data_IF_357972000720
#
_entry.id   IF_357972000720
#
_cell.length_a   1.000
_cell.length_b   1.000
_cell.length_c   1.000
_cell.angle_alpha   90.00
_cell.angle_beta   90.00
_cell.angle_gamma   90.00
#
_symmetry.space_group_name_H-M   'P 1'
#
loop_
_entity.id
_entity.type
_entity.pdbx_description
1 polymer ?
#
# COMPACT_ATOMS: atom_id res chain seq x y z
N UNK A 1 -26.51 -29.27 4.21
CA UNK A 1 -25.31 -28.15 4.21
C UNK A 1 -24.67 -27.93 5.82
N UNK A 2 -23.72 -27.89 6.31
CA UNK A 2 -23.12 -28.12 7.55
C UNK A 2 -22.85 -26.25 7.73
N UNK A 3 -22.88 -25.39 8.73
CA UNK A 3 -22.94 -24.36 8.43
C UNK A 3 -21.63 -23.95 9.05
N UNK A 4 -20.53 -23.45 8.25
CA UNK A 4 -18.66 -23.18 8.41
C UNK A 4 -18.84 -22.49 9.40
N UNK A 5 -18.35 -22.81 11.00
CA UNK A 5 -17.91 -22.18 12.09
C UNK A 5 -16.41 -21.75 12.04
N UNK A 6 -16.08 -20.35 12.18
CA UNK A 6 -15.26 -19.99 12.37
C UNK A 6 -15.06 -20.21 13.65
N UNK A 7 -13.38 -20.40 14.73
CA UNK A 7 -12.73 -20.28 15.87
C UNK A 7 -12.12 -19.32 15.35
N UNK A 8 -11.94 -18.35 16.40
CA UNK A 8 -11.08 -17.22 16.55
C UNK A 8 -9.72 -17.88 17.25
N UNK A 9 -8.83 -17.58 16.66
CA UNK A 9 -7.48 -18.23 17.81
C UNK A 9 -6.43 -17.56 18.15
N UNK A 10 -6.75 -16.23 17.83
CA UNK A 10 -6.25 -15.04 18.32
C UNK A 10 -6.86 -13.56 18.46
N UNK A 11 -6.65 -12.78 19.15
CA UNK A 11 -7.15 -11.36 18.67
C UNK A 11 -6.25 -10.44 19.29
N UNK A 12 -5.97 -9.50 18.40
CA UNK A 12 -5.16 -7.95 18.25
C UNK A 12 -5.67 -6.79 18.68
N UNK A 13 -5.45 -5.93 19.70
CA UNK A 13 -5.82 -4.37 19.57
C UNK A 13 -4.70 -4.10 18.65
N UNK A 14 -4.97 -3.09 17.56
CA UNK A 14 -4.66 -2.29 16.67
C UNK A 14 -4.78 -1.18 17.21
N UNK A 15 -5.51 -0.58 17.93
CA UNK A 15 -5.44 0.97 18.45
C UNK A 15 -6.01 1.65 17.52
N UNK A 16 -5.62 1.65 16.83
CA UNK A 16 -5.89 2.48 15.04
C UNK A 16 -6.97 1.37 14.54
N UNK A 17 -8.07 1.95 13.29
CA UNK A 17 -9.18 1.21 12.95
C UNK A 17 -7.88 0.40 11.50
N UNK A 18 -7.73 -0.55 11.56
CA UNK A 18 -7.15 -1.41 10.63
C UNK A 18 -7.73 -1.03 9.06
N UNK A 19 -7.22 -1.09 8.37
CA UNK A 19 -7.26 -0.64 7.50
C UNK A 19 -7.28 -1.77 6.26
N UNK A 20 -5.87 -2.23 5.91
CA UNK A 20 -5.08 -2.91 5.11
C UNK A 20 -4.43 -4.44 5.64
N UNK A 21 -4.58 -5.33 5.64
CA UNK A 21 -3.96 -6.47 5.82
C UNK A 21 -3.54 -7.63 4.48
N UNK A 22 -1.94 -7.31 4.15
CA UNK A 22 -1.41 -8.08 3.37
C UNK A 22 -0.63 -9.27 4.22
N UNK A 23 -0.06 -10.77 3.26
CA UNK A 23 0.93 -11.32 3.76
C UNK A 23 1.82 -11.45 2.47
N UNK A 24 2.93 -11.81 3.31
CA UNK A 24 4.45 -12.10 2.40
C UNK A 24 4.21 -13.52 1.41
N UNK A 25 4.29 -13.07 0.46
CA UNK A 25 4.45 -14.33 -0.69
C UNK A 25 5.44 -14.78 -1.20
N UNK A 26 6.75 -14.74 0.04
CA UNK A 26 7.84 -14.86 -0.71
C UNK A 26 8.33 -16.14 1.09
N UNK A 27 8.79 -17.44 0.44
CA UNK A 27 9.53 -18.48 1.49
C UNK A 27 10.94 -17.23 2.12
N UNK A 28 10.95 -17.62 3.36
CA UNK A 28 10.56 -18.45 3.92
C UNK A 28 9.80 -17.79 5.20
N UNK A 29 8.63 -16.63 4.50
CA UNK A 29 7.97 -15.82 5.30
C UNK A 29 7.00 -15.87 5.24
N UNK A 30 6.03 -16.64 4.65
CA UNK A 30 4.46 -16.90 4.41
C UNK A 30 3.76 -17.15 5.40
N UNK A 31 4.76 -17.09 6.35
CA UNK A 31 3.79 -16.75 7.90
C UNK A 31 3.88 -15.18 8.85
N UNK A 32 4.17 -14.49 7.43
CA UNK A 32 4.59 -12.95 7.83
C UNK A 32 3.23 -12.28 7.41
N UNK A 33 2.91 -11.05 7.93
CA UNK A 33 1.88 -10.25 7.42
C UNK A 33 1.64 -8.61 7.70
N UNK A 34 1.47 -7.84 7.17
CA UNK A 34 1.23 -6.55 7.54
C UNK A 34 -0.12 -5.79 7.84
N UNK A 35 -0.47 -5.33 9.09
CA UNK A 35 -1.75 -4.50 9.27
C UNK A 35 -1.80 -3.25 9.13
N UNK A 36 -1.97 -2.32 8.11
CA UNK A 36 -2.27 -0.97 8.29
C UNK A 36 -3.46 -0.57 8.57
N UNK A 37 -3.20 0.91 9.49
CA UNK A 37 -3.94 1.37 10.12
C UNK A 37 -4.27 2.67 9.45
N UNK A 38 -5.56 3.37 9.56
CA UNK A 38 -6.18 4.72 9.40
C UNK A 38 -6.78 5.05 10.56
N UNK A 39 -6.47 6.17 10.86
CA UNK A 39 -7.39 6.96 12.01
C UNK A 39 -7.59 8.65 11.58
N UNK A 40 -8.80 9.21 11.58
CA UNK A 40 -8.97 10.52 11.59
C UNK A 40 -8.47 10.98 13.35
N UNK A 41 -7.71 12.45 12.95
CA UNK A 41 -7.49 13.17 14.25
C UNK A 41 -8.52 14.14 13.93
N UNK A 42 -9.55 14.70 15.05
CA UNK A 42 -9.75 16.19 14.77
C UNK A 42 -8.90 16.98 15.98
N UNK A 43 -7.48 16.69 16.88
CA UNK A 43 -7.11 17.07 17.69
C UNK A 43 -6.24 18.50 16.97
N UNK A 44 -6.77 19.67 16.88
CA UNK A 44 -5.78 20.82 16.76
C UNK A 44 -4.49 20.79 17.06
N UNK A 45 -3.66 20.82 16.48
CA UNK A 45 -2.04 21.00 16.77
C UNK A 45 -2.31 23.20 16.86
N UNK A 46 -2.23 23.18 17.95
CA UNK A 46 -2.65 24.80 18.26
C UNK A 46 -1.08 25.23 18.14
N UNK A 47 -1.26 26.31 17.06
CA UNK A 47 -0.20 27.30 17.10
C UNK A 47 -0.42 28.15 16.30
N UNK A 48 -1.22 29.48 16.90
CA UNK A 48 -1.26 30.71 16.28
C UNK A 48 -1.10 31.13 14.78
N UNK A 49 -1.86 30.93 14.23
CA UNK A 49 -2.23 31.46 12.81
C UNK A 49 -3.01 30.91 11.89
N UNK A 50 -3.84 32.26 11.61
CA UNK A 50 -4.98 31.87 10.23
C UNK A 50 -4.51 30.95 9.71
N UNK A 51 -4.60 29.90 8.92
CA UNK A 51 -5.13 29.21 7.84
C UNK A 51 -4.50 27.72 7.60
N UNK A 52 -5.49 26.95 6.69
CA UNK A 52 -5.54 25.47 6.60
C UNK A 52 -5.58 24.75 7.68
N UNK A 53 -7.04 24.18 8.07
CA UNK A 53 -7.26 22.88 8.91
C UNK A 53 -6.75 21.98 8.25
N UNK A 54 -5.73 21.32 8.06
CA UNK A 54 -4.95 19.98 7.56
C UNK A 54 -5.69 18.81 8.10
N UNK A 55 -6.49 17.84 8.19
CA UNK A 55 -7.03 17.07 9.15
C UNK A 55 -5.47 15.52 9.00
N UNK A 56 -5.23 15.58 10.46
CA UNK A 56 -4.46 15.16 10.77
C UNK A 56 -4.52 13.23 10.13
N UNK A 57 -4.72 12.48 9.51
CA UNK A 57 -4.68 11.08 9.47
C UNK A 57 -3.42 10.23 9.81
N UNK A 58 -4.16 9.40 10.84
CA UNK A 58 -2.84 8.88 11.79
C UNK A 58 -2.56 7.72 10.82
N UNK A 59 -1.54 7.05 11.31
CA UNK A 59 -1.65 5.66 10.98
C UNK A 59 -0.61 4.77 11.59
N UNK A 60 -0.76 3.17 11.61
CA UNK A 60 0.33 1.97 12.03
C UNK A 60 0.71 1.80 10.75
N UNK A 61 2.04 1.13 11.00
CA UNK A 61 2.16 -0.67 10.12
C UNK A 61 2.88 -1.36 11.25
N UNK A 62 1.88 -2.52 11.33
CA UNK A 62 2.41 -3.50 12.23
C UNK A 62 2.69 -4.73 11.36
N UNK A 63 4.06 -5.40 11.68
CA UNK A 63 4.19 -6.31 11.04
C UNK A 63 4.39 -7.63 11.86
N UNK A 64 3.53 -8.37 12.06
CA UNK A 64 3.54 -9.90 12.82
C UNK A 64 3.72 -11.05 12.42
N UNK A 65 4.22 -12.40 12.78
CA UNK A 65 4.18 -13.77 12.60
C UNK A 65 3.08 -14.19 12.98
N UNK A 66 2.49 -15.32 12.42
CA UNK A 66 2.03 -16.54 12.44
C UNK A 66 2.99 -17.42 13.33
N UNK A 67 2.36 -17.97 14.70
CA UNK A 67 2.97 -19.12 14.57
C UNK A 67 2.13 -20.15 14.90
N UNK A 68 2.96 -21.49 14.84
CA UNK A 68 2.23 -22.77 14.34
C UNK A 68 0.96 -23.05 15.31
N UNK A 69 1.04 -22.67 16.63
CA UNK A 69 -0.31 -22.34 17.71
C UNK A 69 -1.55 -21.88 17.17
N UNK A 70 -1.50 -21.18 15.89
CA UNK A 70 -2.29 -19.76 15.54
C UNK A 70 -1.86 -18.71 16.21
N UNK A 71 -0.94 -18.48 17.17
CA UNK A 71 -0.97 -16.91 17.93
C UNK A 71 -0.22 -16.11 17.27
N UNK A 72 -0.48 -14.95 17.28
CA UNK A 72 -0.19 -14.00 16.76
C UNK A 72 1.14 -13.04 17.45
N UNK A 73 2.46 -13.05 16.94
CA UNK A 73 3.38 -12.43 17.37
C UNK A 73 3.56 -11.17 16.54
N UNK A 74 3.63 -10.12 17.25
CA UNK A 74 4.03 -8.62 17.07
C UNK A 74 5.85 -8.17 16.97
N UNK A 75 5.87 -8.40 15.64
CA UNK A 75 7.50 -8.03 15.67
C UNK A 75 7.91 -6.73 15.09
N UNK A 76 6.60 -6.01 15.02
CA UNK A 76 7.49 -4.54 14.93
C UNK A 76 5.81 -3.45 14.66
N UNK A 77 6.35 -2.20 15.31
CA UNK A 77 5.32 -1.71 14.68
C UNK A 77 6.40 -0.03 14.39
N UNK A 78 5.44 0.35 13.25
CA UNK A 78 6.00 1.92 12.84
C UNK A 78 4.60 2.54 12.69
N UNK A 79 4.76 3.96 13.24
CA UNK A 79 4.20 5.00 13.36
C UNK A 79 4.28 5.76 11.98
N UNK A 80 3.46 5.56 10.91
CA UNK A 80 2.97 6.71 9.49
C UNK A 80 2.07 7.67 8.92
N UNK A 81 2.04 8.28 8.44
CA UNK A 81 1.07 8.79 7.93
C UNK A 81 -0.33 7.52 7.76
N UNK A 82 -1.58 7.44 8.10
CA UNK A 82 -2.49 7.03 7.60
C UNK A 82 -2.42 6.04 6.32
N UNK A 83 -2.40 4.54 6.51
CA UNK A 83 -2.06 4.07 5.66
C UNK A 83 -3.45 3.29 4.75
N UNK A 84 -3.17 3.24 3.46
CA UNK A 84 -4.53 3.29 3.00
C UNK A 84 -4.86 1.92 1.87
N UNK A 85 -2.99 1.58 1.41
CA UNK A 85 -3.17 0.09 0.55
C UNK A 85 -1.36 0.04 1.15
N UNK A 86 -1.56 -1.23 0.98
CA UNK A 86 -0.02 -2.04 1.17
C UNK A 86 -0.27 -3.23 0.10
N UNK A 87 0.83 -3.22 -0.23
CA UNK A 87 1.61 -4.51 -1.34
C UNK A 87 2.68 -5.48 -1.28
N UNK A 88 2.86 -6.50 -0.76
CA UNK A 88 4.32 -7.20 -1.23
C UNK A 88 4.56 -7.01 -2.98
N UNK A 89 5.59 -7.02 -2.77
CA UNK A 89 6.03 -7.48 -4.27
C UNK A 89 6.09 -8.79 -4.45
N UNK A 90 5.88 -9.19 -5.84
CA UNK A 90 5.51 -10.98 -5.17
C UNK A 90 6.84 -11.64 -5.80
N UNK A 91 7.61 -10.88 -5.87
CA UNK A 91 8.96 -11.31 -6.81
C UNK A 91 10.31 -10.88 -5.75
N UNK A 92 11.47 -11.20 -5.55
CA UNK A 92 12.50 -10.81 -4.81
C UNK A 92 13.33 -9.86 -5.85
N UNK A 93 13.63 -8.73 -5.33
CA UNK A 93 14.29 -7.51 -6.10
C UNK A 93 15.49 -7.57 -6.07
N UNK A 94 16.66 -7.44 -6.27
CA UNK A 94 18.30 -7.56 -5.79
C UNK A 94 18.24 -8.37 -4.39
N UNK A 95 17.47 -9.50 -4.36
CA UNK A 95 17.45 -10.34 -2.98
C UNK A 95 16.84 -10.04 -2.30
N UNK A 96 16.31 -8.68 -2.08
CA UNK A 96 15.36 -7.65 -1.16
C UNK A 96 13.60 -8.07 -1.20
N UNK A 97 13.26 -8.67 -0.05
CA UNK A 97 11.39 -8.99 -0.10
C UNK A 97 11.02 -7.06 0.31
N UNK A 98 10.37 -6.86 -1.17
CA UNK A 98 9.94 -5.36 -1.18
C UNK A 98 8.32 -5.30 -0.17
N UNK A 99 7.79 -4.74 0.22
CA UNK A 99 6.47 -3.69 0.64
C UNK A 99 6.23 -2.66 0.33
N UNK A 100 5.27 -2.22 -0.66
CA UNK A 100 4.60 -0.94 -0.95
C UNK A 100 3.83 -0.30 -0.09
N UNK A 101 3.71 1.01 0.24
CA UNK A 101 2.63 1.40 1.17
C UNK A 101 2.41 2.76 0.49
N UNK A 102 0.78 2.76 0.03
CA UNK A 102 0.10 4.08 -0.36
C UNK A 102 -0.26 4.44 0.86
N UNK A 103 -0.16 6.11 1.41
CA UNK A 103 -0.34 6.64 2.52
C UNK A 103 -1.11 7.89 2.48
N UNK A 104 -1.57 8.24 3.59
CA UNK A 104 -2.27 9.68 3.50
C UNK A 104 -1.63 10.70 3.25
N UNK A 105 -0.07 10.90 3.55
CA UNK A 105 0.50 11.99 2.64
C UNK A 105 0.72 12.28 1.37
N UNK A 106 -0.14 11.12 0.51
CA UNK A 106 -0.05 11.23 -0.94
C UNK A 106 1.99 10.96 -1.46
N UNK A 107 2.15 10.00 -0.53
CA UNK A 107 3.07 8.97 -1.00
C UNK A 107 3.40 7.75 -1.25
N UNK A 108 4.03 7.29 -1.91
CA UNK A 108 4.39 5.77 -1.96
C UNK A 108 6.04 5.30 -1.11
N UNK A 109 5.27 4.80 -0.35
CA UNK A 109 6.47 4.03 0.60
C UNK A 109 7.16 3.09 0.36
N UNK A 110 8.67 2.09 0.18
CA UNK A 110 9.00 0.94 -0.22
C UNK A 110 9.89 0.49 1.31
N UNK A 111 9.07 -0.21 1.73
CA UNK A 111 9.88 -1.21 2.78
C UNK A 111 10.56 -2.42 2.60
N UNK A 112 11.78 -2.65 3.07
CA UNK A 112 12.42 -3.79 2.73
C UNK A 112 12.25 -5.08 3.88
N UNK A 113 11.71 -5.84 3.82
CA UNK A 113 12.16 -6.97 4.87
C UNK A 113 13.01 -7.47 5.40
N UNK A 114 13.90 -6.90 6.62
CA UNK A 114 15.58 -7.78 6.54
C UNK A 114 15.11 -8.41 7.69
N UNK A 115 16.31 -9.29 7.74
CA UNK A 115 16.03 -10.34 8.58
C UNK A 115 18.05 -10.78 9.48
N UNK A 116 18.83 -9.72 9.47
CA UNK A 116 19.86 -10.03 9.41
C UNK A 116 19.94 -9.94 10.98
N UNK A 117 19.01 -9.40 11.96
CA UNK A 117 19.35 -9.20 13.29
C UNK A 117 17.97 -10.39 13.93
N UNK A 118 16.89 -9.19 13.35
CA UNK A 118 15.68 -10.17 13.46
C UNK A 118 14.42 -9.44 12.67
N UNK A 119 13.62 -10.11 12.02
CA UNK A 119 12.28 -9.61 10.97
C UNK A 119 12.04 -8.48 11.67
N UNK A 120 12.35 -7.41 10.55
CA UNK A 120 11.51 -6.21 10.61
C UNK A 120 11.69 -5.42 9.87
N UNK A 121 10.91 -4.46 9.41
CA UNK A 121 10.70 -3.75 8.32
C UNK A 121 12.00 -2.20 8.44
N UNK A 122 12.23 -1.80 7.09
CA UNK A 122 13.10 -0.65 7.02
C UNK A 122 12.83 -0.05 5.92
N UNK A 123 12.82 1.67 5.90
CA UNK A 123 11.93 2.33 5.20
C UNK A 123 13.40 2.02 3.82
N UNK A 124 13.22 1.87 2.78
CA UNK A 124 14.05 1.56 1.68
C UNK A 124 14.14 2.98 0.78
N UNK A 125 12.57 3.31 0.53
CA UNK A 125 12.57 4.81 -0.34
C UNK A 125 11.37 5.09 -0.43
N UNK A 126 11.17 6.21 -0.68
CA UNK A 126 9.51 7.01 -0.84
C UNK A 126 9.55 7.71 -1.92
N UNK A 127 8.41 8.30 -2.22
CA UNK A 127 8.36 9.31 -3.54
C UNK A 127 6.50 9.59 -3.81
N UNK A 128 6.59 11.37 -3.52
CA UNK A 128 5.51 11.98 -3.90
C UNK A 128 4.85 11.54 -5.11
N UNK A 129 3.39 11.58 -4.91
CA UNK A 129 2.99 10.38 -6.43
C UNK A 129 2.34 11.21 -6.76
N UNK A 130 2.06 13.11 -6.76
CA UNK A 130 1.94 13.96 -7.48
C UNK A 130 2.54 15.26 -6.97
N UNK A 131 3.58 15.14 -7.29
CA UNK A 131 4.44 17.04 -6.21
C UNK A 131 3.77 18.12 -6.44
N UNK A 132 2.73 18.41 -7.66
CA UNK A 132 2.42 19.69 -8.25
C UNK A 132 1.22 19.91 -7.38
N UNK A 133 0.11 18.95 -6.72
CA UNK A 133 -0.70 18.75 -6.57
C UNK A 133 -0.54 19.02 -4.75
N UNK A 134 -1.48 20.17 -4.04
CA UNK A 134 -1.02 20.24 -2.59
C UNK A 134 -1.31 18.77 -1.75
N UNK A 135 -2.92 18.95 -1.25
CA UNK A 135 -2.81 17.50 -0.50
C UNK A 135 -3.56 16.48 -1.46
N UNK A 136 -3.28 15.66 -1.41
CA UNK A 136 -3.52 14.21 -2.49
C UNK A 136 -3.18 13.10 -1.47
N UNK A 137 -3.92 12.44 -1.49
CA UNK A 137 -4.06 10.98 -0.88
C UNK A 137 -3.73 10.05 -2.20
N UNK A 138 -2.49 8.77 -1.63
CA UNK A 138 -2.14 7.78 -2.35
C UNK A 138 -3.31 6.40 -1.91
N UNK A 139 -4.05 5.86 -3.30
CA UNK A 139 -5.67 5.58 -3.11
C UNK A 139 -4.88 4.30 -2.83
N UNK A 140 -5.01 3.48 -4.13
CA UNK A 140 -3.90 2.29 -4.32
C UNK A 140 -3.16 1.59 -4.89
N UNK A 141 -2.22 0.93 -4.29
CA UNK A 141 -1.11 0.04 -5.09
C UNK A 141 -1.19 -1.13 -5.75
N UNK A 142 -0.51 -1.14 -6.95
CA UNK A 142 0.00 -2.63 -7.46
C UNK A 142 1.22 -2.77 -7.89
N UNK A 143 1.59 -3.96 -8.13
CA UNK A 143 2.32 -4.36 -8.79
C UNK A 143 2.45 -5.19 -9.82
N UNK A 144 3.29 -4.91 -10.84
CA UNK A 144 3.58 -5.56 -12.29
C UNK A 144 4.15 -7.27 -11.86
N UNK A 145 4.34 -7.49 -10.76
CA UNK A 145 4.79 -8.69 -10.58
C UNK A 145 3.75 -10.09 -10.78
N UNK A 146 3.13 -10.06 -10.50
CA UNK A 146 1.70 -10.46 -9.98
C UNK A 146 1.88 -11.90 -10.64
N UNK A 147 2.62 -12.10 -12.06
CA UNK A 147 2.12 -13.32 -12.80
C UNK A 147 3.92 -13.30 -12.84
N UNK A 148 4.44 -14.17 -11.67
CA UNK A 148 5.86 -14.73 -11.72
C UNK A 148 6.94 -14.01 -12.89
N UNK A 149 7.54 -13.08 -12.90
CA UNK A 149 8.66 -12.95 -14.20
C UNK A 149 10.17 -13.46 -13.15
N UNK A 150 10.33 -14.81 -13.50
CA UNK A 150 11.38 -15.59 -13.47
C UNK A 150 12.79 -15.00 -13.30
N UNK A 151 12.58 -14.01 -13.97
CA UNK A 151 13.95 -12.52 -13.99
C UNK A 151 13.30 -11.43 -13.34
N UNK A 152 13.48 -11.15 -12.08
CA UNK A 152 12.95 -10.00 -11.51
C UNK A 152 13.70 -9.01 -11.84
N UNK A 153 14.82 -9.20 -12.35
CA UNK A 153 16.30 -7.96 -11.86
C UNK A 153 15.95 -6.99 -12.81
N UNK A 154 15.08 -6.97 -14.08
CA UNK A 154 14.76 -5.66 -14.53
C UNK A 154 13.87 -5.63 -15.10
N UNK A 155 12.73 -4.50 -14.68
CA UNK A 155 11.45 -4.32 -15.48
C UNK A 155 9.82 -4.10 -13.75
N UNK A 156 10.25 -4.33 -13.24
CA UNK A 156 9.07 -4.58 -11.95
C UNK A 156 7.80 -2.89 -11.87
N UNK A 157 6.94 -2.75 -11.99
CA UNK A 157 6.66 -1.81 -12.06
C UNK A 157 6.25 -1.04 -10.90
N UNK A 158 5.64 0.09 -10.13
CA UNK A 158 4.39 0.08 -9.34
C UNK A 158 3.42 0.75 -10.25
N UNK A 159 2.18 0.78 -9.88
CA UNK A 159 1.04 1.78 -9.77
C UNK A 159 0.21 2.15 -8.83
N UNK A 160 0.08 3.67 -8.81
CA UNK A 160 -0.42 4.17 -7.49
C UNK A 160 -1.54 5.02 -8.28
N UNK A 161 -2.80 5.14 -7.43
CA UNK A 161 -3.57 6.03 -7.59
C UNK A 161 -4.30 6.67 -6.41
N UNK A 162 -4.79 8.24 -6.85
CA UNK A 162 -4.64 9.27 -6.10
C UNK A 162 -6.11 9.85 -5.59
N UNK A 163 -6.20 10.86 -5.01
CA UNK A 163 -7.54 11.39 -4.76
C UNK A 163 -7.72 12.13 -6.09
N UNK A 164 -7.48 13.03 -6.81
CA UNK A 164 -7.62 13.56 -7.38
C UNK A 164 -8.12 12.86 -8.82
N UNK A 165 -8.22 11.65 -8.77
CA UNK A 165 -8.23 10.54 -10.36
C UNK A 165 -6.98 10.46 -11.24
N UNK A 166 -6.03 10.75 -10.61
CA UNK A 166 -4.43 10.46 -11.17
C UNK A 166 -4.59 9.21 -10.62
N UNK A 167 -3.38 8.78 -11.90
CA UNK A 167 -2.53 7.71 -12.11
C UNK A 167 -0.92 8.09 -12.00
N UNK A 168 0.01 7.21 -10.89
CA UNK A 168 1.27 7.33 -11.40
C UNK A 168 1.81 5.92 -11.11
N UNK A 169 2.85 5.69 -12.33
CA UNK A 169 3.40 4.45 -12.94
C UNK A 169 4.90 4.93 -12.18
N UNK A 170 5.47 3.91 -11.14
CA UNK A 170 7.18 3.97 -11.22
C UNK A 170 7.41 3.09 -11.34
N UNK A 171 8.93 2.99 -11.01
CA UNK A 171 9.88 2.17 -11.73
C UNK A 171 11.33 2.49 -10.92
N UNK A 172 11.95 1.29 -10.59
CA UNK A 172 13.18 1.60 -9.91
C UNK A 172 14.30 1.57 -10.82
N UNK A 173 14.99 3.19 -10.60
CA UNK A 173 16.04 3.28 -10.95
C UNK A 173 17.57 2.89 -9.08
N UNK A 174 18.00 1.57 -9.84
CA UNK A 174 18.94 1.29 -8.49
C UNK A 174 18.24 1.56 -7.49
N UNK A 175 18.41 1.89 -6.18
CA UNK A 175 17.54 1.76 -5.00
C UNK A 175 16.66 2.88 -5.22
N UNK A 176 16.23 3.76 -6.09
CA UNK A 176 15.66 4.93 -6.20
C UNK A 176 14.10 4.70 -6.90
N UNK A 177 13.01 4.60 -6.34
CA UNK A 177 12.30 5.06 -7.37
C UNK A 177 11.67 6.08 -7.73
N UNK A 178 11.69 5.86 -9.06
CA UNK A 178 11.46 7.00 -9.89
C UNK A 178 9.68 7.10 -10.70
N UNK A 179 9.05 8.52 -10.92
CA UNK A 179 7.35 8.20 -11.21
C UNK A 179 7.88 8.76 -12.54
N UNK A 180 7.50 7.58 -13.36
CA UNK A 180 7.64 7.61 -14.85
C UNK A 180 6.71 7.94 -15.66
N UNK A 181 5.19 7.87 -15.33
CA UNK A 181 3.72 8.29 -15.98
C UNK A 181 3.37 9.00 -15.00
N UNK A 182 2.29 10.06 -15.01
CA UNK A 182 1.44 10.71 -14.28
C UNK A 182 0.69 10.98 -15.48
N UNK A 183 -0.61 10.78 -14.93
CA UNK A 183 -1.93 11.56 -16.06
C UNK A 183 -3.16 11.13 -15.20
N UNK A 184 -4.03 12.15 -15.43
CA UNK A 184 -5.48 12.42 -14.69
C UNK A 184 -6.40 11.11 -15.40
N UNK A 185 -6.48 10.22 -14.59
CA UNK A 185 -7.26 8.92 -15.53
C UNK A 185 -8.80 9.42 -14.82
N UNK A 186 -9.07 9.91 -13.97
CA UNK A 186 -10.88 10.56 -13.70
C UNK A 186 -11.19 11.90 -13.44
N UNK A 187 -12.40 12.02 -13.25
CA UNK A 187 -12.69 13.92 -13.16
C UNK A 187 -12.97 13.70 -11.12
N UNK A 188 -12.53 11.90 -10.75
CA UNK A 188 -13.28 11.80 -9.19
C UNK A 188 -11.94 10.94 -8.78
N UNK A 189 -11.97 10.55 -7.62
CA UNK A 189 -11.01 9.85 -6.85
C UNK A 189 -10.65 8.08 -7.51
N UNK A 190 -10.03 8.21 -8.13
CA UNK A 190 -9.45 6.53 -8.21
C UNK A 190 -8.84 5.51 -7.29
N UNK A 191 -10.20 4.95 -6.39
CA UNK A 191 -10.13 4.02 -5.93
C UNK A 191 -9.38 2.72 -5.96
N UNK A 192 -9.48 2.58 -7.12
CA UNK A 192 -8.36 1.00 -7.61
C UNK A 192 -7.79 1.12 -8.78
N UNK A 193 -6.17 0.72 -8.50
CA UNK A 193 -5.46 0.46 -9.77
C UNK A 193 -4.66 -0.72 -9.40
N UNK A 194 -4.98 -1.36 -10.95
CA UNK A 194 -3.85 -2.77 -10.78
C UNK A 194 -3.79 -3.27 -12.18
N UNK A 195 -2.63 -3.43 -12.03
CA UNK A 195 -1.61 -3.98 -13.61
C UNK A 195 -3.04 -5.93 -14.17
N UNK A 196 -3.00 -5.60 -15.18
CA UNK A 196 -3.63 -6.57 -16.25
C UNK A 196 -2.08 -7.77 -16.41
N UNK A 197 -2.11 -8.69 -15.02
CA UNK A 197 -0.33 -9.48 -14.83
C UNK A 197 -0.22 -10.43 -15.88
N UNK A 198 -1.02 -10.76 -16.60
CA UNK A 198 -0.50 -11.22 -17.95
C UNK A 198 -0.02 -10.35 -19.10
N UNK A 199 -0.17 -8.98 -19.34
CA UNK A 199 -0.09 -8.00 -19.72
C UNK A 199 -0.19 -6.69 -19.31
N UNK A 200 1.42 -6.80 -18.44
CA UNK A 200 1.47 -5.48 -17.47
C UNK A 200 1.85 -4.00 -18.27
N UNK A 201 1.87 -4.39 -19.73
CA UNK A 201 1.27 -2.31 -20.29
C UNK A 201 -0.20 -2.19 -20.33
N UNK A 202 -1.11 -2.74 -19.72
CA UNK A 202 -2.61 -2.86 -19.42
C UNK A 202 -2.55 -2.27 -18.05
N UNK A 203 -3.44 -1.71 -17.80
CA UNK A 203 -3.88 -1.05 -16.21
C UNK A 203 -5.23 -0.94 -16.13
N UNK A 204 -5.62 -1.32 -15.52
CA UNK A 204 -7.29 -1.38 -14.86
C UNK A 204 -7.22 -0.03 -13.45
N UNK A 205 -8.43 0.93 -13.39
CA UNK A 205 -8.40 1.61 -12.63
C UNK A 205 -10.10 2.08 -12.34
N UNK A 206 -10.43 2.20 -11.23
CA UNK A 206 -11.42 2.43 -10.68
C UNK A 206 -11.56 3.17 -10.49
N UNK A 207 -13.44 4.24 -10.60
CA UNK A 207 -13.56 5.71 -9.87
C UNK A 207 -15.23 5.22 -9.05
N UNK A 208 -15.11 6.04 -7.51
CA UNK A 208 -16.60 5.77 -7.29
C UNK A 208 -17.59 6.26 -7.95
N UNK A 209 -18.64 5.84 -8.94
CA UNK A 209 -19.69 6.80 -9.55
C UNK A 209 -20.39 7.31 -9.08
N UNK A 210 -21.26 8.45 -8.72
CA UNK A 210 -22.19 8.81 -8.21
C UNK A 210 -23.35 8.18 -8.79
N UNK A 211 -24.08 7.08 -7.79
CA UNK A 211 -25.22 6.22 -8.24
C UNK A 211 -26.08 6.07 -9.33
N UNK A 212 -25.48 6.64 -10.52
CA UNK A 212 -26.71 6.25 -11.71
C UNK A 212 -26.03 5.92 -13.07
N UNK A 213 -24.57 4.63 -12.88
CA UNK A 213 -24.02 4.39 -13.91
C UNK A 213 -22.32 3.58 -13.40
N UNK A 214 -23.27 2.08 -13.01
CA UNK A 214 -21.91 1.07 -12.89
C UNK A 214 -21.87 0.74 -14.56
N UNK A 215 -20.05 0.97 -14.77
CA UNK A 215 -19.24 0.09 -15.73
C UNK A 215 -18.32 1.35 -16.38
N UNK A 216 -17.73 2.37 -15.84
CA UNK A 216 -16.48 3.14 -16.71
C UNK A 216 -15.16 2.40 -16.04
N UNK A 217 -15.03 1.06 -16.80
CA UNK A 217 -13.49 1.10 -16.51
C UNK A 217 -13.11 1.27 -17.86
N UNK A 218 -12.02 1.95 -17.60
CA UNK A 218 -11.33 2.54 -18.69
C UNK A 218 -10.07 1.50 -18.68
N UNK A 219 -9.71 0.97 -19.68
CA UNK A 219 -8.39 0.58 -20.10
C UNK A 219 -7.53 1.35 -21.01
N UNK A 220 -6.68 1.41 -19.90
CA UNK A 220 -5.15 2.60 -20.91
C UNK A 220 -4.33 1.10 -20.88
#
# INVERSE_FOLDING_TARGET
MFPMCFTTLDTFDTEFSADSVEWCPIEPFTDVFVCGTYQFSNTEVGGDTENTKCPNRLGRIYLFRVKNSGKLNLLQHLNVPAVLDMKWMHVKMNHKILLGVANASGCIQIYELSDVNNISLKLFTEQKINPDHGEILALSLDWSSGVLCNNADQDVKAVVSDSHGSISIFEFRGESLVNKYLWNAHGYEAWIAAFDYWNTNIIYTGKLMNNDRLNDQQVI
#
